data_IF_499754208524
#
_entry.id   IF_499754208524
#
_cell.length_a   1.000
_cell.length_b   1.000
_cell.length_c   1.000
_cell.angle_alpha   90.00
_cell.angle_beta   90.00
_cell.angle_gamma   90.00
#
_symmetry.space_group_name_H-M   'P 1'
#
loop_
_entity.id
_entity.type
_entity.pdbx_description
1 polymer ?
#
# COMPACT_ATOMS: atom_id res chain seq x y z
N UNK A 1 0.92 22.28 -2.82
CA UNK A 1 0.03 21.78 -4.41
C UNK A 1 -0.53 23.61 -4.25
N UNK A 2 -0.64 23.72 -5.91
CA UNK A 2 -1.56 24.99 -6.43
C UNK A 2 -1.61 24.73 -7.98
N UNK A 3 -3.39 24.36 -7.82
CA UNK A 3 -4.12 23.68 -8.73
C UNK A 3 -5.02 24.85 -9.07
N UNK A 4 -4.91 25.40 -10.68
CA UNK A 4 -5.54 26.14 -10.97
C UNK A 4 -6.46 25.80 -12.56
N UNK A 5 -8.05 25.88 -12.53
CA UNK A 5 -8.51 25.51 -14.14
C UNK A 5 -9.05 27.08 -14.78
N UNK A 6 -9.13 26.70 -16.23
CA UNK A 6 -10.07 27.85 -17.16
C UNK A 6 -11.23 28.04 -16.45
N UNK A 7 -12.06 26.78 -15.45
CA UNK A 7 -13.45 27.02 -15.52
C UNK A 7 -13.26 27.97 -13.87
N UNK A 8 -12.16 28.66 -13.74
CA UNK A 8 -12.09 28.99 -11.81
C UNK A 8 -11.97 28.23 -11.00
N UNK A 9 -11.88 26.50 -11.14
CA UNK A 9 -11.63 25.76 -9.63
C UNK A 9 -10.20 26.36 -9.61
N UNK A 10 -9.82 26.51 -8.07
CA UNK A 10 -8.66 26.12 -7.39
C UNK A 10 -9.01 25.54 -6.17
N UNK A 11 -7.42 24.98 -6.05
CA UNK A 11 -6.97 24.53 -4.80
C UNK A 11 -5.52 24.68 -4.43
N UNK A 12 -5.73 24.57 -2.80
CA UNK A 12 -4.45 25.01 -2.48
C UNK A 12 -3.88 24.54 -0.92
N UNK A 13 -2.96 23.51 -1.16
CA UNK A 13 -2.68 22.47 0.08
C UNK A 13 -1.37 22.85 0.26
N UNK A 14 -0.76 22.67 1.35
CA UNK A 14 0.52 22.37 1.57
C UNK A 14 1.00 21.40 2.71
N UNK A 15 1.61 20.18 2.27
CA UNK A 15 2.03 18.90 2.94
C UNK A 15 3.86 19.05 3.09
N UNK A 16 3.63 18.45 4.72
CA UNK A 16 5.31 17.72 4.79
C UNK A 16 5.01 16.21 5.39
N UNK A 17 6.11 15.79 4.73
CA UNK A 17 5.80 13.75 4.60
C UNK A 17 7.58 13.74 5.73
N UNK A 18 7.05 12.66 6.87
CA UNK A 18 8.40 12.35 7.74
C UNK A 18 8.50 11.00 7.19
N UNK A 19 9.80 10.15 6.70
CA UNK A 19 9.22 8.61 6.62
C UNK A 19 10.81 8.52 7.53
N UNK A 20 10.13 6.95 8.37
CA UNK A 20 11.56 5.99 8.57
C UNK A 20 11.57 5.17 8.28
N UNK A 21 12.81 4.59 7.81
CA UNK A 21 12.90 3.07 7.43
C UNK A 21 13.91 2.26 8.12
N UNK A 22 14.11 0.95 8.05
CA UNK A 22 15.07 0.18 8.18
C UNK A 22 15.36 -0.69 7.75
N UNK A 23 15.88 -1.35 6.45
CA UNK A 23 16.28 -2.35 5.51
C UNK A 23 17.76 -2.67 6.39
N UNK A 24 17.68 -4.42 5.97
CA UNK A 24 18.98 -5.14 6.13
C UNK A 24 19.06 -5.84 5.23
N UNK A 25 20.48 -6.68 4.79
CA UNK A 25 20.54 -7.93 4.35
C UNK A 25 20.84 -8.93 4.70
N UNK A 26 20.28 -10.14 4.83
CA UNK A 26 21.05 -11.21 5.36
C UNK A 26 21.79 -12.30 4.70
N UNK A 27 23.38 -12.28 4.09
CA UNK A 27 23.85 -13.19 2.79
C UNK A 27 24.28 -14.32 3.63
N UNK A 28 23.97 -15.08 3.32
CA UNK A 28 24.62 -16.60 3.32
C UNK A 28 24.90 -17.48 2.61
N UNK A 29 26.10 -17.16 1.79
CA UNK A 29 26.66 -17.96 0.78
C UNK A 29 26.01 -17.28 -0.90
N UNK A 30 24.38 -18.37 -1.24
CA UNK A 30 24.05 -17.80 -2.31
C UNK A 30 22.58 -17.27 -1.89
N UNK A 31 22.51 -17.29 -0.46
CA UNK A 31 20.52 -16.99 0.01
C UNK A 31 21.23 -15.39 0.42
N UNK A 32 20.33 -14.86 0.03
CA UNK A 32 19.68 -13.24 0.35
C UNK A 32 18.79 -12.81 0.57
N UNK A 33 18.54 -12.48 2.20
CA UNK A 33 17.10 -12.40 2.80
C UNK A 33 17.11 -10.88 2.97
N UNK A 34 16.23 -9.97 2.42
CA UNK A 34 16.20 -9.03 2.64
C UNK A 34 15.00 -8.68 3.72
N UNK A 35 14.89 -8.05 4.86
CA UNK A 35 14.47 -7.41 5.76
C UNK A 35 14.21 -5.75 6.08
N UNK A 36 12.98 -5.61 6.71
CA UNK A 36 13.18 -4.19 6.82
C UNK A 36 11.39 -3.66 6.91
N UNK A 37 11.51 -2.59 7.63
CA UNK A 37 9.66 -1.96 8.00
C UNK A 37 10.15 -0.29 7.46
N UNK A 38 9.04 0.16 7.55
CA UNK A 38 9.03 1.87 7.51
C UNK A 38 7.74 2.19 7.59
N UNK A 39 7.59 3.71 8.42
CA UNK A 39 6.60 4.01 8.82
C UNK A 39 6.53 5.42 8.08
N UNK A 40 5.03 6.19 7.67
CA UNK A 40 5.45 7.88 7.13
C UNK A 40 4.09 8.47 8.00
N UNK A 41 4.36 9.26 7.92
CA UNK A 41 3.44 10.84 8.58
C UNK A 41 3.63 11.76 7.47
N UNK A 42 2.45 13.20 7.86
CA UNK A 42 2.23 14.24 7.25
C UNK A 42 2.58 14.58 9.13
N UNK A 43 2.95 14.53 9.85
CA UNK A 43 3.21 14.99 11.63
C UNK A 43 4.41 14.54 12.27
N UNK A 44 5.75 14.54 12.61
CA UNK A 44 6.59 14.26 12.81
C UNK A 44 6.70 12.66 13.96
N UNK A 45 7.56 12.04 12.97
CA UNK A 45 7.44 10.23 13.64
C UNK A 45 8.34 10.56 15.03
N UNK A 46 7.83 10.50 15.89
CA UNK A 46 8.52 10.07 17.65
C UNK A 46 9.06 8.68 18.34
N UNK A 47 8.02 7.90 17.60
CA UNK A 47 8.22 6.26 18.11
C UNK A 47 8.84 5.93 16.89
N UNK A 48 10.10 5.23 17.21
CA UNK A 48 11.08 4.35 16.32
C UNK A 48 10.72 2.65 16.68
N UNK A 49 10.66 2.78 17.64
CA UNK A 49 10.12 1.34 18.01
C UNK A 49 9.58 0.74 17.46
N UNK A 50 8.65 0.81 16.16
CA UNK A 50 7.76 0.19 15.59
C UNK A 50 8.32 0.06 14.67
N UNK A 51 9.74 0.32 14.16
CA UNK A 51 10.08 0.32 12.92
C UNK A 51 11.20 -0.81 13.12
N UNK A 52 12.02 -0.37 14.54
CA UNK A 52 13.40 -1.54 15.16
C UNK A 52 12.54 -2.82 15.37
N UNK A 53 11.36 -2.66 16.55
CA UNK A 53 11.07 -4.23 16.87
C UNK A 53 10.64 -5.11 15.57
N UNK A 54 10.30 -4.25 14.67
CA UNK A 54 9.79 -5.41 13.40
C UNK A 54 11.18 -5.83 12.51
N UNK A 55 12.13 -5.01 12.48
CA UNK A 55 13.66 -5.52 11.69
C UNK A 55 14.12 -6.41 12.27
N UNK A 56 14.19 -6.18 14.11
CA UNK A 56 14.69 -7.58 15.07
C UNK A 56 13.68 -8.71 14.99
N UNK A 57 13.01 -8.55 14.92
CA UNK A 57 11.99 -9.79 14.54
C UNK A 57 12.10 -10.47 13.49
N UNK A 58 12.07 -10.09 12.71
CA UNK A 58 12.33 -10.60 10.97
C UNK A 58 13.22 -11.35 11.27
N UNK A 59 15.07 -10.48 11.51
CA UNK A 59 16.14 -10.86 11.88
C UNK A 59 16.48 -12.00 12.66
N UNK A 60 15.51 -12.24 13.58
CA UNK A 60 15.50 -13.26 15.01
C UNK A 60 15.04 -14.61 14.16
N UNK A 61 13.28 -14.35 13.28
CA UNK A 61 12.94 -15.54 12.82
C UNK A 61 13.98 -16.14 11.53
N UNK A 62 14.65 -15.12 10.86
CA UNK A 62 15.97 -15.59 9.88
C UNK A 62 17.04 -16.12 10.09
N UNK A 63 17.31 -16.30 11.52
CA UNK A 63 18.22 -17.80 11.72
C UNK A 63 17.78 -18.81 11.59
N UNK A 64 16.38 -19.19 11.85
CA UNK A 64 16.32 -21.02 11.77
C UNK A 64 15.55 -21.38 10.33
N UNK A 65 16.53 -21.30 9.01
CA UNK A 65 15.94 -21.77 8.07
C UNK A 65 14.41 -23.10 8.14
N UNK A 66 13.40 -23.17 7.81
CA UNK A 66 12.15 -23.92 7.54
C UNK A 66 12.31 -24.32 6.50
N UNK A 67 12.20 -26.02 6.24
CA UNK A 67 11.63 -26.84 5.02
C UNK A 67 9.86 -26.80 4.75
N UNK A 68 9.80 -26.70 3.62
CA UNK A 68 8.44 -26.50 3.57
C UNK A 68 8.33 -27.65 2.37
N UNK A 69 7.15 -29.12 2.52
CA UNK A 69 6.85 -29.55 1.41
C UNK A 69 6.26 -28.55 0.67
N UNK A 70 6.27 -28.85 -0.88
CA UNK A 70 5.25 -28.49 -2.33
C UNK A 70 4.54 -29.00 -2.13
N UNK A 71 3.30 -28.55 -1.43
CA UNK A 71 1.73 -28.63 -1.46
C UNK A 71 0.87 -27.64 -1.36
N UNK A 72 -0.27 -27.80 -1.70
CA UNK A 72 -1.12 -26.86 -1.41
C UNK A 72 -1.09 -26.53 0.39
N UNK A 73 -1.13 -25.46 1.11
CA UNK A 73 -1.10 -24.96 2.17
C UNK A 73 -1.66 -23.67 2.52
N UNK A 74 -2.12 -23.52 3.55
CA UNK A 74 -3.00 -22.05 3.39
C UNK A 74 -2.09 -21.00 4.23
N UNK A 75 -1.89 -19.73 3.16
CA UNK A 75 -1.17 -18.89 3.31
C UNK A 75 -1.83 -17.44 3.98
N UNK A 76 -0.74 -17.64 5.20
CA UNK A 76 -1.26 -15.90 6.06
C UNK A 76 -0.36 -14.72 5.39
N UNK A 77 -0.90 -13.86 5.05
CA UNK A 77 -0.01 -12.36 4.81
C UNK A 77 0.02 -11.67 5.73
N UNK A 78 1.52 -11.51 5.84
CA UNK A 78 1.58 -9.61 7.10
C UNK A 78 0.60 -9.02 6.57
N UNK A 79 0.43 -7.99 6.94
CA UNK A 79 -0.06 -6.46 6.21
C UNK A 79 0.42 -6.10 5.39
N UNK A 80 1.78 -6.25 5.22
CA UNK A 80 2.84 -5.47 3.90
C UNK A 80 2.55 -6.73 2.73
N UNK A 81 2.65 -8.09 3.04
CA UNK A 81 2.38 -9.27 2.14
C UNK A 81 0.67 -8.96 1.36
N UNK A 82 -0.40 -8.72 2.07
CA UNK A 82 -1.61 -8.08 1.53
C UNK A 82 -1.14 -7.00 0.38
N UNK A 83 -0.39 -5.82 1.25
CA UNK A 83 -0.06 -4.76 0.36
C UNK A 83 0.96 -5.16 -1.33
N UNK A 84 1.51 -5.78 -0.63
CA UNK A 84 2.95 -6.29 -1.81
C UNK A 84 1.96 -7.38 -2.54
N UNK A 85 1.41 -8.19 -2.41
CA UNK A 85 0.93 -9.10 -3.59
C UNK A 85 -0.84 -8.57 -4.09
N UNK A 86 -1.53 -8.14 -2.94
CA UNK A 86 -2.74 -7.27 -3.57
C UNK A 86 -2.71 -5.90 -4.75
N UNK A 87 -2.13 -4.94 -4.26
CA UNK A 87 -2.27 -3.79 -4.62
C UNK A 87 -2.34 -3.40 -6.13
N UNK A 88 -1.60 -4.07 -6.66
CA UNK A 88 -1.28 -4.09 -8.20
C UNK A 88 -1.92 -4.62 -8.98
N UNK A 89 -2.50 -6.33 -8.72
CA UNK A 89 -3.48 -6.47 -9.63
C UNK A 89 -5.08 -6.00 -8.96
N UNK A 90 -4.80 -5.63 -8.26
CA UNK A 90 -6.24 -4.20 -7.90
C UNK A 90 -6.55 -2.96 -8.43
N UNK A 91 -5.26 -2.41 -8.22
CA UNK A 91 -5.12 -1.16 -8.96
C UNK A 91 -5.38 -1.31 -10.80
N UNK A 92 -5.16 -2.37 -11.04
CA UNK A 92 -5.12 -2.72 -12.62
C UNK A 92 -6.89 -3.13 -12.85
N UNK A 93 -7.44 -3.95 -12.05
CA UNK A 93 -8.91 -4.35 -11.99
C UNK A 93 -9.46 -2.62 -12.05
N UNK A 94 -9.37 -2.30 -10.96
CA UNK A 94 -10.49 -0.49 -10.40
C UNK A 94 -9.78 0.26 -11.89
N UNK A 95 -8.46 0.20 -12.20
CA UNK A 95 -8.35 1.53 -13.43
C UNK A 95 -9.58 1.54 -14.50
N UNK A 96 -10.14 2.72 -14.31
CA UNK A 96 -10.97 2.92 -15.90
C UNK A 96 -10.53 3.50 -17.11
N UNK A 97 -9.46 3.70 -17.05
CA UNK A 97 -9.06 3.33 -18.46
C UNK A 97 -8.94 2.03 -19.09
N UNK A 98 -8.04 0.86 -18.00
CA UNK A 98 -8.12 -0.47 -18.54
C UNK A 98 -9.45 -1.39 -18.32
N UNK A 99 -10.49 -0.80 -17.83
CA UNK A 99 -11.94 -1.11 -18.23
C UNK A 99 -12.13 -0.46 -19.86
N UNK A 100 -11.93 0.51 -19.72
CA UNK A 100 -12.05 1.21 -21.17
C UNK A 100 -11.78 0.81 -22.31
N UNK A 101 -10.74 0.22 -22.19
CA UNK A 101 -9.80 -0.59 -22.99
C UNK A 101 -10.24 -2.39 -23.22
N UNK A 102 -11.31 -2.51 -22.13
CA UNK A 102 -11.55 -4.17 -22.12
C UNK A 102 -10.34 -5.20 -21.74
N UNK A 103 -9.44 -4.68 -20.91
CA UNK A 103 -8.69 -5.67 -20.20
C UNK A 103 -8.50 -6.14 -18.97
N UNK A 104 -10.01 -5.03 -18.22
CA UNK A 104 -9.95 -5.60 -17.32
C UNK A 104 -10.81 -6.41 -16.21
N UNK A 105 -10.55 -7.32 -15.62
CA UNK A 105 -10.77 -8.92 -15.43
C UNK A 105 -11.75 -8.53 -14.32
N UNK A 106 -12.62 -7.20 -14.02
CA UNK A 106 -14.07 -7.18 -13.42
C UNK A 106 -14.47 -5.66 -14.36
N UNK A 107 -14.20 -4.92 -15.05
CA UNK A 107 -14.74 -4.30 -15.58
C UNK A 107 -16.51 -4.25 -16.01
N UNK A 108 -17.07 -5.22 -16.07
CA UNK A 108 -18.58 -5.36 -16.41
C UNK A 108 -18.77 -6.29 -15.52
N UNK A 109 -18.30 -6.33 -14.32
CA UNK A 109 -18.75 -7.22 -12.93
C UNK A 109 -19.11 -5.96 -11.94
N UNK A 110 -19.60 -5.13 -12.18
CA UNK A 110 -20.25 -3.80 -11.32
C UNK A 110 -21.71 -4.38 -10.72
N UNK A 111 -21.67 -4.09 -8.79
CA UNK A 111 -22.65 -4.84 -8.46
C UNK A 111 -22.86 -6.14 -8.30
N UNK A 112 -21.81 -7.38 -8.93
CA UNK A 112 -22.37 -8.52 -8.55
C UNK A 112 -20.80 -8.76 -7.54
N UNK A 113 -21.19 -10.08 -6.49
CA UNK A 113 -20.23 -10.59 -5.90
C UNK A 113 -18.70 -11.06 -6.53
N UNK A 114 -17.69 -10.72 -6.63
CA UNK A 114 -16.77 -11.27 -7.41
C UNK A 114 -15.37 -11.39 -5.94
N UNK A 115 -15.58 -10.76 -4.92
CA UNK A 115 -14.43 -11.35 -3.79
C UNK A 115 -15.56 -12.09 -2.90
N UNK A 116 -14.70 -12.89 -1.61
CA UNK A 116 -15.51 -13.17 -0.80
C UNK A 116 -16.33 -11.82 0.35
N UNK A 117 -17.29 -12.20 0.94
CA UNK A 117 -18.28 -11.10 1.71
C UNK A 117 -17.16 -10.90 2.67
N UNK A 118 -16.23 -11.33 3.55
CA UNK A 118 -15.59 -10.73 4.02
C UNK A 118 -14.21 -9.74 4.09
N UNK A 119 -14.29 -9.72 2.81
CA UNK A 119 -13.02 -8.46 1.99
C UNK A 119 -14.03 -7.16 1.54
N UNK A 120 -13.50 -6.43 2.31
CA UNK A 120 -13.81 -4.99 2.11
C UNK A 120 -13.23 -3.87 1.80
N UNK A 121 -13.39 -3.21 0.60
CA UNK A 121 -12.19 -2.64 0.01
C UNK A 121 -13.00 -1.32 -0.29
N UNK A 122 -12.31 0.32 0.04
CA UNK A 122 -12.44 1.51 0.03
C UNK A 122 -10.82 2.45 -0.14
N UNK A 123 -11.44 3.40 -0.97
CA UNK A 123 -10.27 4.11 -1.38
C UNK A 123 -11.06 5.85 -0.07
N UNK A 124 -9.58 6.08 0.27
CA UNK A 124 -10.24 7.45 1.44
C UNK A 124 -9.16 7.69 1.68
N UNK A 125 -8.76 9.30 0.62
CA UNK A 125 -8.11 10.07 0.46
C UNK A 125 -8.00 11.60 1.93
N UNK A 126 -9.04 11.53 2.45
CA UNK A 126 -9.43 12.71 3.56
C UNK A 126 -8.91 12.00 5.32
N UNK A 127 -8.23 10.78 5.41
CA UNK A 127 -7.63 10.74 6.36
C UNK A 127 -6.36 10.73 6.51
N UNK A 128 -6.50 11.72 8.10
CA UNK A 128 -5.68 12.59 8.68
C UNK A 128 -4.29 12.50 8.70
N UNK A 129 -3.16 12.96 8.31
CA UNK A 129 -1.62 12.49 8.75
C UNK A 129 -1.38 11.56 7.72
N UNK A 130 -1.97 11.18 6.56
CA UNK A 130 -1.25 10.01 5.62
C UNK A 130 -1.00 10.90 4.57
N UNK A 131 0.51 10.57 3.88
CA UNK A 131 1.27 11.12 3.08
C UNK A 131 0.46 11.13 1.67
N UNK A 132 -0.53 10.16 1.61
CA UNK A 132 -1.11 10.08 0.03
C UNK A 132 -2.63 11.02 0.10
N UNK A 133 -3.21 11.14 1.62
CA UNK A 133 -4.47 12.33 1.85
C UNK A 133 -4.12 13.55 1.58
N UNK A 134 -4.75 13.57 0.32
CA UNK A 134 -5.10 15.02 -0.48
C UNK A 134 -6.55 15.52 -0.28
N UNK A 135 -6.63 17.02 -0.32
CA UNK A 135 -8.45 17.35 -0.63
C UNK A 135 -8.66 17.67 -1.98
N UNK A 136 -7.75 17.34 -3.05
CA UNK A 136 -8.30 17.27 -4.19
C UNK A 136 -7.36 16.22 -5.35
N UNK A 137 -7.94 15.65 -6.23
CA UNK A 137 -6.64 15.13 -7.23
C UNK A 137 -6.14 16.19 -7.85
N UNK A 138 -5.75 15.74 -9.21
CA UNK A 138 -4.65 16.53 -9.65
C UNK A 138 -5.30 17.41 -11.16
N UNK A 139 -7.05 17.15 -10.61
CA UNK A 139 -7.71 17.64 -12.15
C UNK A 139 -8.51 18.74 -10.64
N UNK A 140 -8.52 18.93 -9.55
CA UNK A 140 -9.25 19.73 -8.48
C UNK A 140 -10.61 18.94 -7.90
N UNK A 141 -10.53 17.78 -8.27
CA UNK A 141 -12.22 17.09 -7.79
C UNK A 141 -11.80 16.67 -6.79
N UNK A 142 -12.86 17.38 -5.58
CA UNK A 142 -12.79 17.26 -4.12
C UNK A 142 -12.53 15.51 -3.75
N UNK A 143 -11.62 15.00 -3.18
CA UNK A 143 -11.29 13.35 -2.38
C UNK A 143 -12.60 13.16 -1.26
N UNK A 144 -12.89 12.30 -1.35
CA UNK A 144 -13.93 11.37 -0.91
C UNK A 144 -13.50 10.34 -0.33
N UNK A 145 -14.39 9.16 0.35
CA UNK A 145 -14.54 8.35 0.38
C UNK A 145 -15.90 7.16 -0.42
#
# INVERSE_FOLDING_TARGET
MHIINSRGGQADYRQSVFSLGIEGHLIRDTDMLFVGESESSCHPLTETKAVTEVVLQQLELAKNRASVPSKPLPVVFTPRGVTSALILPLMAAFNGKIVLEGASPIGNRLGQPVFDEKLWLWDDATIAYRPESRPCDDEGIPSQR
#
